data_IF_228954900741
#
_entry.id   IF_228954900741
#
_cell.length_a   1.000
_cell.length_b   1.000
_cell.length_c   1.000
_cell.angle_alpha   90.00
_cell.angle_beta   90.00
_cell.angle_gamma   90.00
#
_symmetry.space_group_name_H-M   'P 1'
#
loop_
_entity.id
_entity.type
_entity.pdbx_description
1 polymer ?
#
# COMPACT_ATOMS: atom_id res chain seq x y z
N UNK A 1 3.07 25.09 -5.23
CA UNK A 1 2.32 24.65 -4.16
C UNK A 1 1.30 24.08 -4.42
N UNK A 2 1.10 23.12 -3.65
CA UNK A 2 -0.15 22.05 -3.56
C UNK A 2 -1.00 23.09 -2.75
N UNK A 3 -2.56 22.78 -3.03
CA UNK A 3 -3.25 23.36 -2.14
C UNK A 3 -3.76 22.69 -0.71
N UNK A 4 -3.84 23.23 0.31
CA UNK A 4 -4.25 22.12 1.50
C UNK A 4 -4.72 20.95 1.86
N UNK A 5 -3.86 20.34 2.21
CA UNK A 5 -4.64 18.38 2.15
C UNK A 5 -4.21 17.53 0.95
N UNK A 6 -3.50 18.47 0.00
CA UNK A 6 -2.92 17.49 -1.05
C UNK A 6 -1.59 17.52 -0.94
N UNK A 7 -1.08 16.38 -0.65
CA UNK A 7 0.33 15.57 -0.58
C UNK A 7 1.24 15.24 -1.60
N UNK A 8 1.84 15.59 -2.58
CA UNK A 8 2.29 15.32 -4.08
C UNK A 8 3.92 14.41 -3.58
N UNK A 9 3.99 13.34 -4.27
CA UNK A 9 4.93 12.15 -3.99
C UNK A 9 5.31 12.13 -5.67
N UNK A 10 6.40 11.90 -6.01
CA UNK A 10 7.09 11.55 -6.81
C UNK A 10 7.05 10.10 -6.74
N UNK A 11 7.30 9.24 -7.61
CA UNK A 11 7.08 8.06 -7.91
C UNK A 11 7.91 7.39 -9.68
N UNK A 12 8.64 6.73 -9.63
CA UNK A 12 8.60 5.66 -10.95
C UNK A 12 7.66 5.42 -11.77
N UNK A 13 7.66 5.54 -12.81
CA UNK A 13 6.62 5.27 -13.66
C UNK A 13 6.42 3.51 -13.64
N UNK A 14 7.18 3.12 -13.27
CA UNK A 14 7.22 1.19 -12.91
C UNK A 14 5.86 1.29 -11.17
N UNK A 15 6.11 1.96 -9.91
CA UNK A 15 5.47 1.91 -9.18
C UNK A 15 3.90 3.01 -9.56
N UNK A 16 3.94 3.67 -10.45
CA UNK A 16 2.47 3.76 -11.13
C UNK A 16 1.64 3.08 -12.07
N UNK A 17 2.15 2.23 -12.52
CA UNK A 17 1.70 1.13 -13.11
C UNK A 17 1.58 0.43 -12.05
N UNK A 18 2.32 0.02 -11.45
CA UNK A 18 1.34 -0.94 -9.65
C UNK A 18 0.58 -0.18 -8.92
N UNK A 19 -0.28 0.70 -9.19
CA UNK A 19 -0.70 1.65 -8.56
C UNK A 19 -2.05 1.31 -9.18
N UNK A 20 -1.97 1.34 -10.25
CA UNK A 20 -3.22 1.18 -11.49
C UNK A 20 -3.77 0.20 -11.50
N UNK A 21 -2.51 -1.40 -11.32
CA UNK A 21 -3.19 -2.73 -11.20
C UNK A 21 -3.98 -2.78 -9.52
N UNK A 22 -3.26 -1.82 -8.30
CA UNK A 22 -4.04 -2.06 -7.47
C UNK A 22 -5.46 -1.30 -7.74
N UNK A 23 -5.64 -0.35 -8.51
CA UNK A 23 -6.74 0.09 -8.80
C UNK A 23 -7.88 -0.72 -9.55
N UNK A 24 -7.18 -1.57 -10.32
CA UNK A 24 -8.46 -2.40 -11.11
C UNK A 24 -8.57 -3.35 -10.29
N UNK A 25 -7.68 -3.93 -9.52
CA UNK A 25 -7.77 -5.62 -8.60
C UNK A 25 -8.91 -5.31 -7.30
N UNK A 26 -8.87 -3.96 -7.15
CA UNK A 26 -9.45 -3.51 -5.94
C UNK A 26 -10.54 -2.50 -6.14
N UNK A 27 -10.58 -2.34 -7.38
CA UNK A 27 -12.03 -1.58 -7.92
C UNK A 27 -12.18 0.20 -7.27
N UNK A 28 -11.19 0.78 -7.30
CA UNK A 28 -10.67 1.87 -6.60
C UNK A 28 -11.49 2.97 -7.65
N UNK A 29 -12.01 4.08 -7.21
CA UNK A 29 -12.72 5.20 -7.84
C UNK A 29 -11.44 6.37 -8.37
N UNK A 30 -10.45 6.11 -7.32
CA UNK A 30 -9.44 7.39 -7.84
C UNK A 30 -8.15 6.41 -7.34
N UNK A 31 -6.60 7.11 -8.38
CA UNK A 31 -5.59 6.92 -8.04
C UNK A 31 -5.23 7.20 -6.16
N UNK A 32 -5.46 8.07 -5.58
CA UNK A 32 -5.93 8.37 -3.91
C UNK A 32 -6.33 7.28 -3.61
N UNK A 33 -7.31 6.71 -3.64
CA UNK A 33 -8.15 5.75 -3.42
C UNK A 33 -6.98 4.20 -3.35
N UNK A 34 -6.71 3.92 -4.80
CA UNK A 34 -5.31 3.01 -5.34
C UNK A 34 -4.59 2.82 -3.99
N UNK A 35 -4.08 3.84 -3.87
CA UNK A 35 -2.39 4.24 -2.76
C UNK A 35 -3.22 3.60 -1.21
N UNK A 36 -4.13 4.46 -0.54
CA UNK A 36 -4.81 4.10 0.53
C UNK A 36 -4.72 2.88 0.52
N UNK A 37 -5.35 2.60 -0.53
CA UNK A 37 -6.03 0.99 -0.50
C UNK A 37 -4.39 -0.29 -0.63
N UNK A 38 -3.25 0.27 -1.42
CA UNK A 38 -1.93 -0.37 -1.32
C UNK A 38 -1.77 -0.27 -0.03
N UNK A 39 -1.61 1.07 0.29
CA UNK A 39 -0.71 1.13 1.60
C UNK A 39 -1.69 0.11 2.99
N UNK A 40 -2.63 0.39 3.23
CA UNK A 40 -3.49 -0.63 4.19
C UNK A 40 -2.82 -2.00 3.75
N UNK A 41 -3.05 -2.56 2.34
CA UNK A 41 -3.02 -4.16 2.06
C UNK A 41 -1.56 -4.22 2.52
N UNK A 42 -0.60 -3.27 2.60
CA UNK A 42 0.70 -3.50 2.45
C UNK A 42 1.33 -3.77 4.38
N UNK A 43 0.54 -2.50 4.89
CA UNK A 43 0.84 -2.58 6.41
C UNK A 43 -0.20 -3.56 7.01
N UNK A 44 -1.46 -4.24 6.37
CA UNK A 44 -1.68 -5.46 7.55
C UNK A 44 -0.59 -6.94 6.68
N UNK A 45 -0.40 -6.52 5.34
CA UNK A 45 0.34 -7.60 5.26
C UNK A 45 2.21 -7.99 6.24
N UNK A 46 2.20 -6.55 6.14
CA UNK A 46 4.05 -6.56 7.15
C UNK A 46 3.50 -6.69 8.82
N UNK A 47 2.33 -6.38 9.48
CA UNK A 47 1.60 -6.86 10.39
C UNK A 47 1.56 -8.96 10.48
N UNK A 48 0.87 -9.33 9.54
CA UNK A 48 0.89 -11.10 9.26
C UNK A 48 2.50 -11.70 9.39
N UNK A 49 3.15 -10.60 8.92
CA UNK A 49 5.00 -11.73 8.52
C UNK A 49 5.10 -11.06 9.74
N UNK A 50 5.04 -10.42 10.43
CA UNK A 50 5.85 -10.09 12.24
C UNK A 50 5.18 -10.90 12.65
N UNK A 51 3.84 -10.92 12.79
CA UNK A 51 3.55 -12.13 13.60
C UNK A 51 3.77 -13.47 13.36
N UNK A 52 3.70 -14.07 12.02
CA UNK A 52 4.52 -15.17 11.64
C UNK A 52 5.53 -15.21 12.20
N UNK A 53 7.16 -14.53 12.28
CA UNK A 53 7.84 -13.99 12.45
C UNK A 53 7.88 -14.43 14.21
N UNK A 54 7.29 -13.81 14.97
CA UNK A 54 7.51 -13.98 16.33
C UNK A 54 6.67 -15.25 16.97
N UNK A 55 5.71 -15.73 16.10
CA UNK A 55 5.10 -17.62 16.54
C UNK A 55 6.04 -18.62 15.80
N UNK A 56 6.85 -18.39 15.12
CA UNK A 56 8.61 -18.85 15.16
C UNK A 56 9.30 -19.24 15.91
N UNK A 57 9.52 -17.74 16.30
CA UNK A 57 10.60 -17.28 17.23
C UNK A 57 9.92 -18.25 19.14
N UNK A 58 8.70 -18.14 19.12
CA UNK A 58 8.08 -18.65 20.36
C UNK A 58 8.45 -20.19 20.13
N UNK A 59 8.07 -20.55 19.30
CA UNK A 59 8.49 -22.36 19.30
C UNK A 59 9.09 -22.67 19.61
N UNK A 60 10.23 -22.36 19.38
CA UNK A 60 11.63 -22.60 20.22
C UNK A 60 12.07 -22.33 21.32
#
# INVERSE_FOLDING_TARGET
MPPEGYNTITVPDEVFEQVTEVMIEYDCDSIADAVATASAVALERDEAALARLLAQRLAE
#
